data_IF_740047626412
#
_entry.id   IF_740047626412
#
_cell.length_a   1.000
_cell.length_b   1.000
_cell.length_c   1.000
_cell.angle_alpha   90.00
_cell.angle_beta   90.00
_cell.angle_gamma   90.00
#
_symmetry.space_group_name_H-M   'P 1'
#
loop_
_entity.id
_entity.type
_entity.pdbx_description
1 polymer ?
#
# COMPACT_ATOMS: atom_id res chain seq x y z
N UNK A 1 20.60 46.15 -17.46
CA UNK A 1 19.75 44.80 -17.01
C UNK A 1 19.57 44.89 -15.19
N UNK A 2 19.30 46.14 -14.68
CA UNK A 2 18.38 45.31 -13.28
C UNK A 2 18.24 44.32 -12.17
N UNK A 3 19.55 43.65 -12.27
CA UNK A 3 19.70 42.13 -11.29
C UNK A 3 20.77 42.26 -10.68
N UNK A 4 20.90 41.89 -9.45
CA UNK A 4 21.70 42.03 -8.48
C UNK A 4 22.87 41.08 -8.81
N UNK A 5 24.54 41.48 -8.66
CA UNK A 5 25.33 40.84 -8.71
C UNK A 5 25.15 39.19 -8.19
N UNK A 6 24.80 39.02 -7.32
CA UNK A 6 24.88 37.58 -6.72
C UNK A 6 24.14 36.53 -7.59
N UNK A 7 23.11 36.75 -8.34
CA UNK A 7 22.19 36.07 -9.06
C UNK A 7 22.98 36.01 -10.81
N UNK A 8 23.83 36.91 -11.08
CA UNK A 8 24.48 36.65 -12.36
C UNK A 8 25.68 35.66 -11.88
N UNK A 9 26.08 35.00 -10.78
CA UNK A 9 26.89 34.00 -10.62
C UNK A 9 26.53 32.90 -10.05
N UNK A 10 25.42 33.02 -10.25
CA UNK A 10 24.95 31.85 -9.23
C UNK A 10 24.14 30.58 -10.43
N UNK A 11 25.02 29.43 -10.43
CA UNK A 11 25.04 28.31 -11.44
C UNK A 11 24.15 27.77 -11.21
N UNK A 12 22.84 27.33 -11.59
CA UNK A 12 21.82 26.52 -11.37
C UNK A 12 23.07 25.19 -11.31
N UNK A 13 22.75 23.92 -10.44
CA UNK A 13 22.70 22.82 -10.00
C UNK A 13 22.47 21.74 -11.00
N UNK A 14 23.30 21.27 -12.11
CA UNK A 14 23.23 20.01 -13.03
C UNK A 14 21.76 19.31 -12.81
N UNK A 15 21.04 19.25 -13.30
CA UNK A 15 19.66 18.15 -13.08
C UNK A 15 19.99 17.07 -12.89
N UNK A 16 20.03 16.30 -12.34
CA UNK A 16 20.02 14.38 -12.49
C UNK A 16 19.24 13.95 -13.66
N UNK A 17 19.75 13.42 -14.40
CA UNK A 17 18.96 12.77 -15.69
C UNK A 17 17.20 12.83 -15.49
N UNK A 18 16.84 13.72 -15.30
CA UNK A 18 15.45 13.33 -15.66
C UNK A 18 14.76 12.07 -16.18
N UNK A 19 15.01 11.98 -17.25
CA UNK A 19 14.16 10.97 -17.72
C UNK A 19 14.60 9.37 -17.44
N UNK A 20 15.73 9.11 -16.52
CA UNK A 20 16.26 8.11 -15.88
C UNK A 20 15.20 8.00 -14.41
N UNK A 21 15.18 9.07 -14.25
CA UNK A 21 14.62 9.09 -12.74
C UNK A 21 13.09 8.95 -13.33
N UNK A 22 12.44 9.72 -14.29
CA UNK A 22 11.13 9.15 -14.64
C UNK A 22 10.80 7.84 -15.35
N UNK A 23 11.26 6.93 -15.48
CA UNK A 23 11.38 6.01 -16.28
C UNK A 23 10.84 4.67 -14.39
N UNK A 24 12.18 5.00 -13.73
CA UNK A 24 12.05 4.37 -12.74
C UNK A 24 10.98 4.72 -11.94
N UNK A 25 10.60 5.71 -11.54
CA UNK A 25 9.00 5.99 -11.13
C UNK A 25 8.14 5.69 -11.83
N UNK A 26 7.96 5.40 -13.04
CA UNK A 26 6.58 4.56 -13.77
C UNK A 26 6.87 3.03 -13.26
N UNK A 27 7.71 2.55 -13.14
CA UNK A 27 8.27 0.95 -13.13
C UNK A 27 8.03 1.26 -11.65
N UNK A 28 7.87 2.25 -10.87
CA UNK A 28 7.37 1.80 -9.04
C UNK A 28 6.16 1.90 -9.22
N UNK A 29 5.44 2.65 -10.02
CA UNK A 29 3.76 2.83 -10.27
C UNK A 29 3.03 2.01 -10.83
N UNK A 30 3.39 1.14 -11.92
CA UNK A 30 2.85 0.00 -11.81
C UNK A 30 2.77 -1.16 -11.38
N UNK A 31 3.70 -1.45 -10.44
CA UNK A 31 4.20 -2.61 -9.53
C UNK A 31 2.81 -1.72 -8.23
N UNK A 32 3.34 -0.50 -7.84
CA UNK A 32 2.29 -0.24 -6.87
C UNK A 32 1.49 1.02 -7.18
N UNK A 33 0.53 0.92 -7.47
CA UNK A 33 -0.38 2.20 -7.59
C UNK A 33 -1.11 2.96 -6.74
N UNK A 34 -1.03 2.64 -5.13
CA UNK A 34 -1.07 3.01 -4.01
C UNK A 34 -0.28 4.58 -3.34
N UNK A 35 1.30 4.27 -4.27
CA UNK A 35 2.46 4.62 -3.75
C UNK A 35 1.99 6.57 -3.91
N UNK A 36 2.34 7.13 -2.87
CA UNK A 36 2.17 8.43 -3.27
C UNK A 36 3.64 8.99 -3.41
N UNK A 37 4.11 10.35 -3.54
CA UNK A 37 4.92 11.01 -3.33
C UNK A 37 6.61 10.75 -1.92
N UNK A 38 5.80 10.60 -0.85
CA UNK A 38 6.84 9.54 0.53
C UNK A 38 7.15 8.69 -0.04
N UNK A 39 6.45 7.45 -0.27
CA UNK A 39 7.07 6.18 -0.14
C UNK A 39 7.40 6.27 -1.89
N UNK A 40 7.13 6.74 -2.96
CA UNK A 40 8.21 7.12 -4.04
C UNK A 40 9.44 7.24 -3.60
N UNK A 41 9.33 8.54 -2.62
CA UNK A 41 10.88 8.90 -2.18
C UNK A 41 11.51 8.24 -1.96
N UNK A 42 11.02 7.43 -0.54
CA UNK A 42 11.88 6.05 -0.13
C UNK A 42 12.10 4.91 -1.50
N UNK A 43 11.36 4.68 -2.46
CA UNK A 43 11.57 3.35 -2.91
C UNK A 43 12.26 3.75 -3.79
N UNK A 44 13.29 5.27 -4.04
CA UNK A 44 14.01 5.79 -5.17
C UNK A 44 15.01 5.94 -3.82
N UNK A 45 15.16 6.15 -2.83
CA UNK A 45 16.23 6.14 -2.32
C UNK A 45 16.85 5.01 -1.97
N UNK A 46 15.85 3.78 -1.75
CA UNK A 46 16.07 2.36 -1.84
C UNK A 46 17.51 1.96 -3.05
N UNK A 47 16.89 2.58 -3.77
CA UNK A 47 17.33 2.78 -5.46
C UNK A 47 18.73 3.21 -6.00
N UNK A 48 19.41 4.06 -5.06
CA UNK A 48 20.39 5.36 -5.23
C UNK A 48 20.15 6.42 -5.74
N UNK A 49 18.94 7.01 -5.86
CA UNK A 49 18.71 7.97 -6.06
C UNK A 49 18.52 8.90 -4.91
N UNK A 50 18.93 9.53 -4.42
CA UNK A 50 18.71 10.94 -3.62
C UNK A 50 18.20 12.12 -4.36
N UNK A 51 16.55 12.33 -4.49
CA UNK A 51 16.03 13.36 -5.09
C UNK A 51 15.02 14.20 -4.09
N UNK A 52 14.86 15.47 -4.01
CA UNK A 52 14.13 16.26 -3.04
C UNK A 52 12.64 15.83 -3.42
N UNK A 53 12.05 15.52 -2.51
CA UNK A 53 10.32 15.23 -2.53
C UNK A 53 9.26 16.30 -2.87
N UNK A 54 9.98 17.52 -2.80
CA UNK A 54 9.37 18.68 -3.74
C UNK A 54 9.66 18.39 -5.62
N UNK A 55 10.91 17.95 -5.87
CA UNK A 55 10.89 17.51 -7.52
C UNK A 55 10.49 15.76 -7.61
N UNK A 56 10.18 15.42 -7.30
CA UNK A 56 9.32 13.84 -7.20
C UNK A 56 7.81 13.87 -7.17
N UNK A 57 7.79 15.51 -6.22
CA UNK A 57 6.26 15.85 -6.59
C UNK A 57 5.28 16.54 -7.54
N UNK A 58 6.44 17.41 -7.97
CA UNK A 58 6.67 18.44 -9.69
C UNK A 58 6.66 17.16 -10.95
N UNK A 59 7.17 16.03 -10.84
CA UNK A 59 7.34 15.11 -11.98
C UNK A 59 6.15 14.21 -11.61
N UNK A 60 5.75 13.86 -10.61
CA UNK A 60 4.51 12.78 -10.39
C UNK A 60 3.38 13.66 -11.05
N UNK A 61 3.72 14.78 -10.67
CA UNK A 61 2.21 15.60 -11.55
C UNK A 61 2.18 15.87 -13.16
N UNK A 62 3.56 16.19 -13.05
CA UNK A 62 3.69 16.42 -15.35
C UNK A 62 3.41 15.21 -15.62
N UNK A 63 3.99 13.85 -15.34
CA UNK A 63 3.46 12.94 -15.70
C UNK A 63 2.35 11.77 -15.32
N UNK A 64 1.14 12.50 -14.38
CA UNK A 64 0.05 12.01 -14.23
C UNK A 64 0.11 10.51 -13.18
N UNK A 65 1.25 10.34 -12.88
CA UNK A 65 1.62 9.46 -11.81
C UNK A 65 1.01 9.51 -10.23
N UNK A 66 -0.37 9.63 -10.64
CA UNK A 66 -1.23 9.81 -9.10
C UNK A 66 -1.39 8.45 -8.46
N UNK A 67 -1.53 8.68 -6.98
CA UNK A 67 -1.60 7.11 -6.31
C UNK A 67 -3.39 6.86 -6.57
N UNK A 68 -3.36 5.79 -7.02
CA UNK A 68 -5.20 5.47 -6.75
C UNK A 68 -5.40 4.66 -5.72
N UNK A 69 -6.25 5.36 -5.50
CA UNK A 69 -7.14 5.35 -3.88
C UNK A 69 -7.91 3.66 -4.43
N UNK A 70 -7.56 2.62 -3.67
CA UNK A 70 -8.15 1.42 -3.49
C UNK A 70 -9.48 1.62 -2.76
N UNK A 71 -10.65 1.49 -2.97
CA UNK A 71 -12.24 1.94 -2.64
C UNK A 71 -11.79 0.47 -1.75
N UNK A 72 -11.74 0.58 -0.18
CA UNK A 72 -11.66 -0.73 0.80
C UNK A 72 -13.16 -1.18 0.37
N UNK A 73 -13.18 -2.50 0.05
CA UNK A 73 -14.85 -3.21 0.08
C UNK A 73 -14.32 -3.89 1.57
N UNK A 74 -15.73 -3.34 1.98
CA UNK A 74 -16.10 -4.08 3.73
C UNK A 74 -17.01 -4.88 3.49
N UNK A 75 -16.71 -6.42 3.39
CA UNK A 75 -17.34 -7.42 3.31
C UNK A 75 -17.83 -7.09 4.70
N UNK A 76 -19.24 -7.30 4.83
CA UNK A 76 -20.25 -7.36 6.27
C UNK A 76 -20.21 -8.76 6.26
N UNK A 77 -20.89 -9.48 5.35
CA UNK A 77 -20.93 -11.36 5.02
C UNK A 77 -19.50 -11.42 5.68
N UNK A 78 -18.93 -12.87 6.16
CA UNK A 78 -18.21 -13.72 6.19
C UNK A 78 -18.67 -14.80 5.54
N UNK A 79 -18.14 -15.24 4.44
CA UNK A 79 -18.55 -15.75 3.46
C UNK A 79 -17.89 -17.14 3.59
N UNK A 80 -16.49 -17.31 4.56
CA UNK A 80 -15.06 -18.15 4.80
C UNK A 80 -15.66 -18.82 6.26
N UNK A 81 -16.43 -19.38 6.27
CA UNK A 81 -16.94 -19.97 7.41
C UNK A 81 -16.72 -21.78 7.04
N UNK A 82 -16.44 -22.48 7.99
CA UNK A 82 -16.97 -23.87 7.69
C UNK A 82 -18.48 -24.49 8.56
N UNK A 83 -18.99 -23.02 8.59
CA UNK A 83 -20.34 -23.59 9.01
C UNK A 83 -21.43 -23.83 7.54
N UNK A 84 -22.43 -24.76 7.38
CA UNK A 84 -22.98 -25.01 6.44
C UNK A 84 -23.34 -23.42 5.92
N UNK A 85 -23.32 -23.53 4.45
CA UNK A 85 -23.94 -22.42 3.49
C UNK A 85 -25.43 -23.28 2.94
N UNK A 86 -26.19 -22.56 3.34
CA UNK A 86 -27.99 -22.77 2.56
C UNK A 86 -27.66 -21.85 1.64
N UNK A 87 -28.38 -22.93 -0.08
CA UNK A 87 -28.04 -22.36 -1.15
C UNK A 87 -29.68 -21.59 -1.16
N UNK A 88 -29.25 -20.18 -1.61
CA UNK A 88 -30.37 -19.65 -2.14
C UNK A 88 -31.16 -19.32 -3.03
N UNK A 89 -32.42 -20.17 -2.82
CA UNK A 89 -33.47 -20.64 -2.91
C UNK A 89 -34.34 -19.76 -3.99
N UNK A 90 -33.99 -18.46 -3.48
CA UNK A 90 -34.72 -17.56 -4.58
C UNK A 90 -34.14 -16.51 -6.02
N UNK A 91 -32.88 -17.67 -5.79
CA UNK A 91 -31.73 -17.35 -6.86
C UNK A 91 -32.50 -18.30 -8.22
N UNK A 92 -33.48 -17.37 -9.05
CA UNK A 92 -34.15 -17.83 -10.41
C UNK A 92 -35.50 -18.47 -10.46
N UNK A 93 -36.14 -17.58 -9.42
CA UNK A 93 -37.18 -17.66 -8.94
C UNK A 93 -37.81 -16.54 -9.42
N UNK A 94 -38.97 -16.06 -10.62
CA UNK A 94 -39.91 -15.25 -11.35
C UNK A 94 -41.26 -15.38 -10.10
N UNK A 95 -41.29 -13.96 -9.71
CA UNK A 95 -42.50 -13.87 -8.99
C UNK A 95 -43.74 -12.94 -10.25
N UNK A 96 -44.91 -13.67 -10.18
CA UNK A 96 -45.84 -13.72 -10.84
C UNK A 96 -46.94 -13.04 -10.06
N UNK A 97 -46.65 -12.69 -9.27
CA UNK A 97 -47.52 -12.32 -8.38
C UNK A 97 -47.01 -11.39 -6.76
N UNK A 98 -47.73 -10.45 -6.29
CA UNK A 98 -47.87 -10.35 -4.90
C UNK A 98 -47.44 -11.38 -3.91
N UNK A 99 -46.81 -10.76 -2.46
CA UNK A 99 -46.56 -11.35 -1.41
C UNK A 99 -45.81 -12.75 -1.63
N UNK A 100 -45.06 -13.34 -2.70
CA UNK A 100 -44.22 -14.74 -3.33
C UNK A 100 -42.64 -14.29 -2.69
N UNK A 101 -41.94 -13.22 -2.73
CA UNK A 101 -40.54 -12.94 -2.40
C UNK A 101 -40.70 -11.79 -1.82
N UNK A 102 -40.17 -12.03 0.14
CA UNK A 102 -40.01 -10.53 0.55
C UNK A 102 -38.63 -10.33 0.66
N UNK A 103 -37.78 -9.16 0.34
CA UNK A 103 -36.50 -8.98 0.28
C UNK A 103 -36.18 -7.48 1.56
N UNK A 104 -35.40 -7.78 2.81
CA UNK A 104 -34.92 -7.09 3.64
C UNK A 104 -33.61 -6.81 3.53
N UNK A 105 -33.39 -5.59 3.84
CA UNK A 105 -32.00 -5.30 3.91
C UNK A 105 -31.99 -5.13 5.69
N UNK A 106 -30.77 -5.22 6.24
CA UNK A 106 -30.17 -4.56 7.32
C UNK A 106 -29.27 -3.44 7.70
N UNK A 107 -29.49 -2.26 7.64
CA UNK A 107 -28.74 -1.29 7.02
C UNK A 107 -28.22 -0.47 8.71
N UNK A 108 -27.14 -0.75 9.32
CA UNK A 108 -26.75 -0.67 10.37
C UNK A 108 -26.47 0.90 10.60
N UNK A 109 -27.87 1.77 11.13
CA UNK A 109 -27.23 3.30 11.53
C UNK A 109 -26.01 3.79 12.83
N UNK A 110 -25.01 4.67 12.32
CA UNK A 110 -23.78 4.55 13.10
C UNK A 110 -25.07 5.57 14.68
N UNK A 111 -25.55 5.50 15.61
CA UNK A 111 -25.30 6.14 16.40
C UNK A 111 -24.74 7.03 17.16
N UNK A 112 -24.41 8.10 17.56
CA UNK A 112 -22.77 8.98 17.87
C UNK A 112 -23.50 8.86 19.53
N UNK A 113 -24.17 8.62 20.05
CA UNK A 113 -24.70 8.16 21.54
C UNK A 113 -23.90 6.82 22.46
N UNK A 114 -22.81 7.30 22.53
CA UNK A 114 -22.25 6.54 23.57
C UNK A 114 -22.98 4.69 23.98
N UNK A 115 -22.41 3.65 23.64
CA UNK A 115 -22.18 2.30 24.39
C UNK A 115 -23.50 1.77 23.75
N UNK A 116 -23.06 0.80 23.03
CA UNK A 116 -23.12 -0.90 22.59
C UNK A 116 -21.56 -1.32 23.01
N UNK A 117 -21.49 -2.05 24.00
CA UNK A 117 -20.53 -2.58 24.18
C UNK A 117 -20.01 -3.59 22.84
N UNK A 118 -18.80 -3.02 22.70
CA UNK A 118 -18.15 -3.92 21.34
C UNK A 118 -17.38 -5.20 22.46
N UNK A 119 -17.84 -5.82 23.06
CA UNK A 119 -17.35 -7.08 23.25
C UNK A 119 -15.47 -7.26 22.12
N UNK A 120 -14.75 -6.87 23.15
CA UNK A 120 -13.54 -6.79 22.30
C UNK A 120 -13.51 -8.71 22.05
N UNK A 121 -13.17 -8.80 20.12
CA UNK A 121 -12.63 -9.81 20.05
C UNK A 121 -11.94 -10.89 20.66
N UNK A 122 -12.41 -11.76 21.84
CA UNK A 122 -11.07 -12.79 22.47
C UNK A 122 -9.98 -12.90 21.64
N UNK A 123 -8.87 -12.76 21.81
CA UNK A 123 -7.65 -12.98 21.09
C UNK A 123 -7.65 -14.16 21.87
N UNK A 124 -7.82 -15.57 21.35
CA UNK A 124 -7.56 -17.00 21.84
C UNK A 124 -5.95 -17.07 21.63
N UNK A 125 -5.46 -16.13 22.04
CA UNK A 125 -3.82 -16.54 22.39
C UNK A 125 -3.57 -18.29 22.79
N UNK A 126 -3.57 -19.09 22.07
CA UNK A 126 -2.85 -20.16 22.01
C UNK A 126 -1.60 -20.01 21.92
N UNK A 127 -1.02 -19.75 23.55
CA UNK A 127 0.30 -20.08 23.96
C UNK A 127 0.41 -22.04 24.37
N UNK A 128 1.62 -22.40 23.34
CA UNK A 128 1.97 -23.72 23.67
C UNK A 128 3.24 -23.06 23.76
N UNK A 129 4.21 -22.76 24.72
CA UNK A 129 6.04 -23.17 24.73
C UNK A 129 6.31 -23.89 24.22
N UNK A 130 7.50 -24.28 23.52
CA UNK A 130 8.59 -24.84 23.75
C UNK A 130 9.80 -24.51 22.76
N UNK A 131 11.33 -24.66 23.82
CA UNK A 131 11.96 -24.55 23.07
C UNK A 131 13.12 -23.68 22.49
N UNK A 132 14.01 -23.12 23.29
CA UNK A 132 15.05 -22.32 23.30
C UNK A 132 15.82 -21.54 22.44
N UNK A 133 17.12 -20.59 22.58
CA UNK A 133 17.43 -20.29 21.39
C UNK A 133 18.73 -20.60 20.68
N UNK A 134 19.56 -20.13 19.81
CA UNK A 134 21.16 -20.07 20.44
C UNK A 134 21.35 -18.64 19.65
N UNK A 135 22.11 -18.08 20.60
CA UNK A 135 23.25 -17.27 19.73
C UNK A 135 23.37 -16.31 18.96
N UNK A 136 23.94 -14.63 19.28
CA UNK A 136 24.16 -13.52 18.78
C UNK A 136 26.02 -13.45 18.80
N UNK A 137 25.95 -14.64 17.28
CA UNK A 137 28.01 -13.87 17.04
C UNK A 137 27.63 -13.80 15.31
N UNK A 138 28.29 -13.22 14.70
CA UNK A 138 28.97 -12.90 13.84
C UNK A 138 28.61 -11.82 12.97
N UNK A 139 29.41 -10.86 13.19
CA UNK A 139 30.55 -10.70 12.04
C UNK A 139 30.33 -10.42 10.83
N UNK A 140 30.31 -8.92 10.64
CA UNK A 140 31.33 -8.66 9.13
C UNK A 140 32.35 -9.35 8.81
N UNK A 141 32.15 -9.74 7.55
CA UNK A 141 33.64 -9.82 7.22
C UNK A 141 33.39 -9.41 5.44
N UNK A 142 34.07 -8.83 4.96
CA UNK A 142 34.30 -8.17 3.66
C UNK A 142 35.12 -9.31 2.56
N UNK A 143 34.52 -9.38 1.49
CA UNK A 143 35.96 -9.29 0.37
C UNK A 143 36.90 -10.68 0.65
N UNK A 144 36.61 -12.03 -1.03
CA UNK A 144 37.24 -11.75 -2.03
C UNK A 144 36.98 -12.44 -2.90
N UNK A 145 36.68 -12.46 -3.85
CA UNK A 145 36.94 -13.71 -5.31
C UNK A 145 38.64 -13.58 -5.75
N UNK A 146 39.35 -14.70 -5.88
CA UNK A 146 39.06 -15.40 -7.22
C UNK A 146 39.18 -16.64 -7.56
N UNK A 147 39.25 -16.61 -9.13
CA UNK A 147 40.33 -17.69 -9.63
C UNK A 147 40.26 -18.96 -9.55
N UNK A 148 40.15 -20.15 -9.78
CA UNK A 148 40.86 -21.02 -10.96
C UNK A 148 40.14 -22.42 -11.13
N UNK A 149 40.18 -22.35 -12.41
CA UNK A 149 40.52 -23.59 -13.40
C UNK A 149 39.94 -25.30 -12.61
N UNK A 150 38.87 -26.14 -12.87
CA UNK A 150 39.41 -27.45 -13.26
C UNK A 150 38.23 -27.86 -14.92
#
# INVERSE_FOLDING_TARGET
MGIARSTYYDKPAVSVDDTALVETMVTISESFEAYGYRRMQAALRHRGFVVNHKKIRRLMRDHDLQPRRRRRFVATTNGDHDLPIFPNLAKGMIPDGPNQLWVADITCVAVTTSLCERKPKDVIRSQSAATSPPDCASRYRTTDSPSARA
#
